data_IF_203066057052
#
_entry.id   IF_203066057052
#
_cell.length_a   1.000
_cell.length_b   1.000
_cell.length_c   1.000
_cell.angle_alpha   90.00
_cell.angle_beta   90.00
_cell.angle_gamma   90.00
#
_symmetry.space_group_name_H-M   'P 1'
#
loop_
_entity.id
_entity.type
_entity.pdbx_description
1 polymer ?
#
# COMPACT_ATOMS: atom_id res chain seq x y z
N UNK A 1 18.96 -12.17 -12.58
CA UNK A 1 19.24 -11.26 -11.53
C UNK A 1 18.14 -10.73 -11.18
N UNK A 2 17.82 -9.63 -12.21
CA UNK A 2 16.77 -8.51 -12.05
C UNK A 2 15.38 -9.35 -11.91
N UNK A 3 14.64 -10.24 -12.52
CA UNK A 3 13.71 -11.22 -12.34
C UNK A 3 13.52 -11.57 -10.83
N UNK A 4 14.83 -12.47 -10.24
CA UNK A 4 14.23 -12.52 -9.32
C UNK A 4 14.51 -11.71 -8.18
N UNK A 5 14.98 -10.87 -8.58
CA UNK A 5 14.82 -9.83 -7.23
C UNK A 5 13.46 -8.75 -7.17
N UNK A 6 13.07 -9.18 -8.25
CA UNK A 6 11.34 -8.28 -8.76
C UNK A 6 10.36 -9.58 -7.57
N UNK A 7 10.31 -10.70 -8.19
CA UNK A 7 9.56 -11.80 -7.79
C UNK A 7 9.37 -11.87 -6.13
N UNK A 8 11.05 -12.01 -5.71
CA UNK A 8 10.79 -11.69 -4.21
C UNK A 8 10.43 -10.66 -3.57
N UNK A 9 10.44 -9.38 -3.97
CA UNK A 9 10.17 -8.68 -3.12
C UNK A 9 8.38 -8.17 -3.60
N UNK A 10 7.51 -8.12 -4.52
CA UNK A 10 6.31 -9.06 -4.85
C UNK A 10 5.44 -9.61 -4.18
N UNK A 11 6.28 -11.31 -3.87
CA UNK A 11 5.99 -11.87 -3.10
C UNK A 11 6.01 -11.85 -1.28
N UNK A 12 7.15 -11.36 -1.07
CA UNK A 12 7.30 -10.58 0.37
C UNK A 12 6.10 -9.68 0.62
N UNK A 13 5.82 -8.41 -0.25
CA UNK A 13 4.55 -7.48 -0.62
C UNK A 13 3.53 -8.37 -0.57
N UNK A 14 2.93 -9.27 -1.27
CA UNK A 14 1.98 -10.01 -1.05
C UNK A 14 1.44 -10.56 0.44
N UNK A 15 2.59 -10.81 0.59
CA UNK A 15 2.48 -12.13 1.70
C UNK A 15 2.00 -11.25 3.03
N UNK A 16 2.70 -9.69 3.00
CA UNK A 16 2.57 -9.18 4.27
C UNK A 16 1.68 -7.98 4.04
N UNK A 17 1.51 -7.34 2.61
CA UNK A 17 0.18 -6.85 1.99
C UNK A 17 -1.11 -7.22 2.58
N UNK A 18 -1.37 -8.55 2.59
CA UNK A 18 -2.65 -9.13 1.97
C UNK A 18 -3.21 -9.43 3.54
N UNK A 19 -2.73 -9.55 4.24
CA UNK A 19 -3.12 -10.11 5.76
C UNK A 19 -3.75 -8.96 6.51
N UNK A 20 -2.37 -7.26 6.60
CA UNK A 20 -2.47 -5.95 7.00
C UNK A 20 -3.70 -5.39 6.64
N UNK A 21 -3.55 -5.37 5.13
CA UNK A 21 -4.70 -5.03 4.78
C UNK A 21 -6.37 -5.43 4.60
N UNK A 22 -6.51 -6.43 4.94
CA UNK A 22 -7.63 -6.97 5.10
C UNK A 22 -7.77 -6.98 6.14
N UNK A 23 -7.18 -6.69 7.40
CA UNK A 23 -7.68 -6.62 8.77
C UNK A 23 -7.80 -5.22 8.95
N UNK A 24 -7.32 -4.22 8.37
CA UNK A 24 -7.33 -2.64 8.71
C UNK A 24 -8.79 -2.55 7.34
N UNK A 25 -8.76 -3.18 6.64
CA UNK A 25 -10.10 -3.10 5.68
C UNK A 25 -11.38 -3.47 6.37
N UNK A 26 -11.33 -4.11 7.12
CA UNK A 26 -12.78 -4.99 8.01
C UNK A 26 -12.99 -3.88 9.33
N UNK A 27 -11.78 -3.66 9.85
CA UNK A 27 -11.71 -2.89 10.93
C UNK A 27 -12.03 -1.31 10.67
N UNK A 28 -11.66 -0.85 9.43
CA UNK A 28 -12.13 0.76 8.93
C UNK A 28 -13.54 0.66 8.96
N UNK A 29 -13.92 -0.50 7.94
CA UNK A 29 -15.64 -1.03 6.84
C UNK A 29 -16.52 -0.49 8.62
N UNK A 30 -15.81 -1.51 9.60
CA UNK A 30 -17.44 -1.59 10.57
C UNK A 30 -17.32 -0.14 11.57
N UNK A 31 -16.42 0.69 11.34
CA UNK A 31 -15.90 2.00 11.97
C UNK A 31 -16.49 3.16 11.03
N UNK A 32 -16.42 2.88 9.86
CA UNK A 32 -16.95 3.68 8.84
C UNK A 32 -18.79 3.39 9.17
N UNK A 33 -19.22 2.34 9.20
CA UNK A 33 -20.59 1.81 9.23
C UNK A 33 -21.43 2.15 10.38
N UNK A 34 -20.58 2.37 12.03
CA UNK A 34 -21.30 3.08 13.26
C UNK A 34 -21.08 4.23 13.16
N UNK A 35 -19.87 5.05 13.25
CA UNK A 35 -19.79 6.62 13.06
C UNK A 35 -18.78 6.45 12.20
N UNK A 36 -19.11 7.07 10.62
CA UNK A 36 -18.32 8.10 9.84
C UNK A 36 -17.67 8.89 10.20
N UNK A 37 -16.10 9.28 10.26
CA UNK A 37 -15.67 10.40 10.26
C UNK A 37 -14.80 10.23 8.75
N UNK A 38 -14.50 11.82 8.04
CA UNK A 38 -13.87 11.87 7.04
C UNK A 38 -11.93 11.08 6.87
N UNK A 39 -11.48 10.99 7.76
CA UNK A 39 -10.15 10.50 8.63
C UNK A 39 -10.65 9.05 8.17
N UNK A 40 -11.49 8.34 8.55
CA UNK A 40 -11.73 7.09 8.52
C UNK A 40 -11.74 6.33 7.03
N UNK A 41 -12.86 7.69 6.34
CA UNK A 41 -13.37 7.40 5.10
C UNK A 41 -11.99 7.03 3.91
N UNK A 42 -11.34 8.31 4.79
CA UNK A 42 -9.83 8.53 3.78
C UNK A 42 -8.64 7.29 3.80
N UNK A 43 -8.79 6.78 5.16
CA UNK A 43 -8.12 5.34 5.45
C UNK A 43 -8.92 4.41 4.87
N UNK A 44 -10.10 4.05 4.80
CA UNK A 44 -10.76 3.14 3.72
C UNK A 44 -10.68 3.29 2.56
N UNK A 45 -10.51 3.97 2.00
CA UNK A 45 -10.10 4.02 0.38
C UNK A 45 -8.68 3.79 0.76
N UNK A 46 -7.59 4.20 1.09
CA UNK A 46 -6.11 4.20 1.24
C UNK A 46 -6.43 2.03 0.72
N UNK A 47 -6.93 1.44 1.94
CA UNK A 47 -7.04 -0.16 2.31
C UNK A 47 -7.66 -0.38 0.80
N UNK A 48 -8.73 0.04 0.27
CA UNK A 48 -9.15 -0.34 -0.78
C UNK A 48 -8.35 -0.31 -1.86
N UNK A 49 -7.62 0.86 -2.25
CA UNK A 49 -6.30 0.79 -3.26
C UNK A 49 -5.81 -0.11 -3.02
N UNK A 50 -4.98 -0.04 -1.57
CA UNK A 50 -3.75 -1.08 -1.64
C UNK A 50 -4.45 -2.62 -1.77
N UNK A 51 -5.29 -3.16 -1.22
CA UNK A 51 -6.06 -4.10 -1.64
C UNK A 51 -6.43 -4.35 -3.21
N UNK A 52 -6.85 -3.44 -3.73
CA UNK A 52 -6.72 -3.29 -5.71
C UNK A 52 -5.62 -3.85 -6.14
N UNK A 53 -4.49 -3.22 -5.51
CA UNK A 53 -3.07 -3.05 -5.98
C UNK A 53 -2.37 -4.52 -5.98
N UNK A 54 -3.29 -4.81 -4.48
CA UNK A 54 -2.98 -6.42 -4.25
C UNK A 54 -2.82 -7.63 -4.57
N UNK A 55 -4.33 -7.44 -5.29
CA UNK A 55 -4.85 -8.38 -6.22
C UNK A 55 -4.73 -8.73 -7.35
N UNK A 56 -3.73 -7.59 -7.84
CA UNK A 56 -3.16 -7.39 -9.35
C UNK A 56 -1.25 -7.78 -9.09
N UNK A 57 -1.50 -7.71 -7.85
CA UNK A 57 0.06 -8.02 -7.91
C UNK A 57 0.55 -9.07 -8.54
N UNK A 58 -0.45 -10.83 -8.47
CA UNK A 58 0.15 -12.17 -8.62
C UNK A 58 0.08 -11.82 -10.44
N UNK A 59 0.02 -10.93 -11.07
CA UNK A 59 0.05 -11.59 -12.18
C UNK A 59 1.00 -10.34 -13.03
N UNK A 60 2.14 -9.44 -11.80
CA UNK A 60 2.99 -8.81 -12.31
C UNK A 60 4.24 -10.28 -11.45
N UNK A 61 3.77 -10.74 -10.65
CA UNK A 61 4.42 -12.05 -10.64
C UNK A 61 4.92 -13.06 -11.51
N UNK A 62 3.45 -13.29 -12.25
CA UNK A 62 3.86 -13.98 -13.31
C UNK A 62 4.77 -13.56 -14.12
N UNK A 63 4.28 -12.51 -14.72
CA UNK A 63 5.17 -11.50 -15.52
C UNK A 63 7.11 -11.88 -15.42
N UNK A 64 7.04 -11.75 -13.92
CA UNK A 64 8.33 -11.56 -13.25
C UNK A 64 9.13 -12.96 -13.42
N UNK A 65 8.31 -13.91 -13.54
CA UNK A 65 8.41 -15.16 -13.36
C UNK A 65 9.14 -15.99 -15.04
N UNK A 66 8.68 -15.23 -16.00
CA UNK A 66 8.57 -15.72 -17.27
C UNK A 66 9.18 -14.47 -18.15
N UNK A 67 10.36 -14.33 -16.87
CA UNK A 67 11.64 -13.56 -17.53
C UNK A 67 11.16 -12.48 -18.28
N UNK A 68 10.08 -11.66 -17.73
CA UNK A 68 9.45 -10.44 -18.13
C UNK A 68 8.59 -10.12 -19.59
N UNK A 69 8.07 -11.77 -19.73
CA UNK A 69 7.51 -12.19 -20.80
C UNK A 69 5.89 -12.00 -20.92
N UNK A 70 5.24 -11.54 -21.30
CA UNK A 70 3.70 -11.71 -20.95
C UNK A 70 2.95 -12.39 -21.23
N UNK A 71 2.72 -13.99 -20.96
CA UNK A 71 2.23 -15.09 -21.66
C UNK A 71 0.69 -15.16 -21.24
N UNK A 72 0.09 -14.34 -20.43
CA UNK A 72 -1.06 -14.05 -20.05
C UNK A 72 -1.87 -13.55 -21.23
N UNK A 73 -3.26 -14.08 -21.07
CA UNK A 73 -4.31 -13.49 -22.08
C UNK A 73 -3.91 -12.10 -22.28
N UNK A 74 -3.46 -11.23 -23.50
CA UNK A 74 -3.32 -9.97 -23.74
C UNK A 74 -4.33 -8.90 -23.33
N UNK A 75 -5.11 -8.53 -23.27
CA UNK A 75 -6.29 -7.57 -22.35
C UNK A 75 -5.82 -7.41 -20.94
N UNK A 76 -5.36 -8.68 -20.00
CA UNK A 76 -4.56 -8.70 -19.42
C UNK A 76 -3.36 -7.68 -19.05
N UNK A 77 -2.74 -7.63 -19.72
CA UNK A 77 -1.35 -6.64 -19.77
C UNK A 77 -1.82 -5.28 -19.20
N UNK A 78 -2.52 -4.53 -20.28
CA UNK A 78 -2.82 -2.82 -20.13
C UNK A 78 -3.64 -2.97 -18.96
N UNK A 79 -4.82 -3.59 -18.93
CA UNK A 79 -5.46 -3.44 -17.55
C UNK A 79 -4.97 -4.12 -16.02
N UNK A 80 -4.15 -4.86 -16.31
CA UNK A 80 -3.39 -5.15 -14.72
C UNK A 80 -2.14 -3.94 -14.63
N UNK A 81 -1.42 -3.41 -15.18
CA UNK A 81 -0.40 -2.10 -15.80
C UNK A 81 -1.48 -1.28 -14.79
N UNK A 82 -2.57 -0.27 -15.71
CA UNK A 82 -3.73 0.48 -15.36
C UNK A 82 -3.55 0.35 -14.00
N UNK A 83 -4.42 -0.49 -13.39
CA UNK A 83 -4.89 -0.45 -11.97
C UNK A 83 -3.36 -0.80 -11.01
N UNK A 84 -2.75 -1.49 -11.23
CA UNK A 84 -1.56 -1.10 -10.50
C UNK A 84 -0.46 -0.16 -10.54
N UNK A 85 -0.61 1.15 -11.59
CA UNK A 85 -0.29 2.18 -11.48
C UNK A 85 -1.08 3.43 -11.16
N UNK A 86 -2.50 2.92 -11.34
CA UNK A 86 -3.32 3.89 -10.79
C UNK A 86 -3.59 3.47 -9.05
N UNK A 87 -3.63 2.76 -8.77
CA UNK A 87 -3.56 2.22 -6.93
C UNK A 87 -2.18 3.03 -6.50
N UNK A 88 -1.43 2.88 -6.65
CA UNK A 88 0.13 3.28 -6.80
C UNK A 88 0.01 4.69 -6.35
N UNK A 89 -0.59 5.64 -7.61
CA UNK A 89 -0.53 7.18 -7.27
C UNK A 89 -2.00 7.72 -6.08
N UNK A 90 -2.88 6.50 -6.32
CA UNK A 90 -4.42 6.77 -5.57
C UNK A 90 -4.13 7.13 -3.99
N UNK A 91 -3.12 5.88 -3.87
CA UNK A 91 -2.77 5.81 -2.44
C UNK A 91 -1.77 7.04 -2.06
N UNK A 92 -1.02 7.76 -3.10
CA UNK A 92 -0.36 8.98 -2.96
C UNK A 92 -1.50 10.19 -2.43
N UNK A 93 -2.22 10.45 -3.57
CA UNK A 93 -3.30 11.98 -3.26
C UNK A 93 -4.07 11.07 -1.73
N UNK A 94 -4.66 9.78 -1.14
CA UNK A 94 -5.31 9.55 -0.15
C UNK A 94 -4.02 9.79 0.95
N UNK A 95 -2.86 9.48 1.40
CA UNK A 95 -2.12 9.87 2.46
C UNK A 95 -1.73 11.47 2.51
N UNK A 96 -1.96 12.31 1.11
CA UNK A 96 -1.82 13.64 1.52
C UNK A 96 -2.83 14.11 2.07
N UNK A 97 -4.30 13.55 1.89
CA UNK A 97 -5.62 14.12 2.58
C UNK A 97 -5.66 13.68 3.52
N UNK A 98 -5.25 12.63 4.17
CA UNK A 98 -5.04 12.35 5.23
C UNK A 98 -4.01 13.22 5.88
N UNK A 99 -2.64 13.84 5.57
CA UNK A 99 -2.18 14.95 5.99
C UNK A 99 -3.07 16.17 6.38
N UNK A 100 -3.70 16.42 5.34
CA UNK A 100 -4.49 17.70 5.13
C UNK A 100 -5.31 17.58 6.32
N UNK A 101 -6.32 16.13 6.73
CA UNK A 101 -7.49 15.87 7.57
C UNK A 101 -6.85 16.19 8.73
N UNK A 102 -5.20 15.82 9.15
CA UNK A 102 -4.66 15.60 10.94
C UNK A 102 -4.10 16.80 10.87
N UNK A 103 -3.97 18.30 9.94
CA UNK A 103 -3.30 19.33 10.14
C UNK A 103 -4.96 20.15 10.12
N UNK A 104 -5.97 20.21 8.98
CA UNK A 104 -7.06 20.93 9.88
C UNK A 104 -7.90 20.49 11.29
N UNK A 105 -7.54 19.31 11.70
CA UNK A 105 -8.41 19.29 12.73
C UNK A 105 -7.68 19.49 13.96
N UNK A 106 -6.38 19.82 14.38
CA UNK A 106 -5.65 20.73 14.94
C UNK A 106 -5.90 22.10 14.32
N UNK A 107 -5.75 22.37 13.90
CA UNK A 107 -5.26 24.01 13.16
C UNK A 107 -6.96 24.97 13.81
N UNK A 108 -7.39 24.23 13.64
CA UNK A 108 -9.44 24.92 13.41
C UNK A 108 -10.08 23.98 14.57
N UNK A 109 -9.90 23.41 15.44
CA UNK A 109 -10.56 22.45 16.26
C UNK A 109 -12.41 22.97 16.06
N UNK A 110 -12.76 24.38 16.36
CA UNK A 110 -14.07 24.39 16.69
C UNK A 110 -14.82 24.54 15.35
N UNK A 111 -14.13 25.30 14.36
CA UNK A 111 -14.66 25.81 13.03
C UNK A 111 -14.69 24.11 12.38
N UNK A 112 -13.47 23.76 12.39
CA UNK A 112 -13.71 22.06 11.47
C UNK A 112 -14.56 21.06 12.19
N UNK A 113 -14.43 21.34 13.44
CA UNK A 113 -15.63 20.39 14.23
C UNK A 113 -17.29 20.55 13.96
N UNK A 114 -17.72 21.71 13.41
CA UNK A 114 -18.98 22.10 12.82
C UNK A 114 -18.88 21.78 11.58
N UNK A 115 -17.85 21.98 10.43
CA UNK A 115 -18.06 21.43 9.27
C UNK A 115 -17.71 20.23 8.97
N UNK A 116 -17.21 18.98 10.16
CA UNK A 116 -16.56 18.17 9.59
C UNK A 116 -17.80 16.96 9.34
N UNK A 117 -17.74 16.96 8.09
CA UNK A 117 -19.00 16.35 6.83
C UNK A 117 -18.08 14.97 6.33
N UNK A 118 -18.96 13.93 6.38
CA UNK A 118 -17.93 12.69 6.02
C UNK A 118 -17.94 12.79 4.61
N UNK A 119 -18.77 13.17 4.15
CA UNK A 119 -19.07 13.67 2.61
C UNK A 119 -18.30 14.09 1.81
N UNK A 120 -17.21 15.19 2.68
CA UNK A 120 -16.10 15.47 1.87
C UNK A 120 -14.71 15.02 1.82
N UNK A 121 -14.70 13.86 2.30
CA UNK A 121 -13.91 12.83 1.92
C UNK A 121 -14.29 11.55 1.01
N UNK A 122 -15.65 11.74 0.87
CA UNK A 122 -15.75 10.70 -0.03
C UNK A 122 -15.79 11.09 -1.67
N UNK A 123 -16.35 12.44 -1.79
CA UNK A 123 -15.89 13.32 -2.58
C UNK A 123 -14.31 13.47 -3.20
N UNK A 124 -13.69 13.84 -2.06
CA UNK A 124 -12.31 14.05 -2.25
C UNK A 124 -11.60 12.30 -3.13
N UNK A 125 -11.97 11.35 -1.89
CA UNK A 125 -11.64 10.27 -2.83
C UNK A 125 -11.90 9.80 -4.31
N UNK A 126 -13.26 9.95 -4.64
CA UNK A 126 -14.20 9.90 -6.18
C UNK A 126 -13.02 11.03 -6.69
N UNK A 127 -13.04 11.98 -6.56
CA UNK A 127 -12.07 13.15 -7.32
C UNK A 127 -10.90 12.64 -7.52
N UNK A 128 -10.10 11.54 -6.22
CA UNK A 128 -8.77 10.85 -6.53
C UNK A 128 -8.86 9.58 -7.97
N UNK A 129 -9.72 9.01 -7.20
CA UNK A 129 -9.70 8.21 -8.60
C UNK A 129 -9.92 8.43 -9.70
N UNK A 130 -10.70 9.55 -10.08
CA UNK A 130 -11.23 9.99 -11.53
C UNK A 130 -9.57 10.50 -11.90
N UNK A 131 -8.81 11.63 -11.08
CA UNK A 131 -8.09 12.43 -11.83
C UNK A 131 -6.80 11.17 -12.05
N UNK A 132 -6.35 10.50 -11.23
CA UNK A 132 -5.45 9.45 -11.54
C UNK A 132 -6.43 8.20 -12.48
N UNK A 133 -7.07 7.67 -12.60
CA UNK A 133 -7.70 7.21 -13.84
C UNK A 133 -7.03 7.74 -15.02
N UNK A 134 -7.81 9.21 -14.88
CA UNK A 134 -7.18 10.68 -16.85
C UNK A 134 -5.92 10.43 -16.90
N UNK A 135 -4.93 10.29 -15.54
CA UNK A 135 -3.83 10.62 -15.70
C UNK A 135 -2.80 9.66 -16.12
N UNK A 136 -3.28 8.29 -15.85
CA UNK A 136 -2.98 7.10 -16.10
C UNK A 136 -3.31 6.27 -17.31
N UNK A 137 -4.27 6.96 -18.19
CA UNK A 137 -4.84 6.43 -18.83
C UNK A 137 -3.78 5.13 -19.73
N UNK A 138 -2.69 6.60 -20.06
CA UNK A 138 -1.85 6.21 -21.27
C UNK A 138 -0.84 5.02 -20.93
N UNK A 139 -0.94 4.30 -19.51
CA UNK A 139 -0.71 3.05 -19.66
C UNK A 139 -1.75 1.76 -19.94
N UNK A 140 -2.97 2.17 -20.01
CA UNK A 140 -3.77 1.12 -21.10
C UNK A 140 -3.90 1.35 -22.19
N UNK A 141 -3.40 2.64 -22.83
CA UNK A 141 -3.54 2.64 -24.28
C UNK A 141 -2.80 2.41 -25.17
N UNK A 142 -1.54 2.63 -24.62
CA UNK A 142 -0.45 2.40 -25.30
C UNK A 142 0.09 0.58 -25.65
N UNK A 143 -0.03 -0.23 -24.83
CA UNK A 143 0.07 -1.60 -24.77
C UNK A 143 -1.36 -2.16 -25.68
N UNK A 144 -2.14 -1.66 -25.35
CA UNK A 144 -3.49 -1.73 -26.22
C UNK A 144 -3.42 -1.48 -27.93
N UNK A 145 -2.76 -0.02 -27.90
CA UNK A 145 -2.29 0.39 -29.31
C UNK A 145 -1.42 -0.57 -30.08
N UNK A 146 -0.54 -0.91 -29.49
CA UNK A 146 0.90 -1.64 -29.86
C UNK A 146 -0.18 -3.34 -30.21
N UNK A 147 -1.03 -4.10 -29.29
CA UNK A 147 -1.75 -4.63 -30.19
C UNK A 147 -2.58 -4.89 -30.64
N UNK A 148 -3.66 -4.00 -31.10
CA UNK A 148 -4.15 -3.59 -32.24
C UNK A 148 -3.56 -3.57 -33.61
N UNK A 149 -2.37 -2.88 -33.74
CA UNK A 149 -1.51 -2.47 -34.46
C UNK A 149 -0.91 -4.24 -35.23
N UNK A 150 -0.60 -4.69 -34.26
CA UNK A 150 0.09 -6.20 -34.59
C UNK A 150 -0.88 -7.01 -35.12
N UNK A 151 -2.45 -6.72 -34.53
CA UNK A 151 -3.41 -7.37 -35.03
C UNK A 151 -3.56 -7.37 -36.54
N UNK A 152 -3.91 -6.26 -37.15
CA UNK A 152 -4.49 -5.26 -38.71
C UNK A 152 -3.00 -5.46 -39.59
N UNK A 153 -2.08 -5.82 -38.83
CA UNK A 153 -0.49 -5.53 -39.89
C UNK A 153 -0.35 -7.22 -40.55
N UNK A 154 -1.49 -8.37 -40.07
CA UNK A 154 -1.23 -9.86 -40.43
C UNK A 154 -2.26 -9.86 -41.45
N UNK A 155 -3.72 -8.99 -41.28
CA UNK A 155 -5.06 -9.09 -42.25
C UNK A 155 -4.38 -8.39 -43.74
N UNK A 156 -3.41 -7.54 -44.24
CA UNK A 156 -3.09 -6.82 -45.35
C UNK A 156 -2.03 -7.57 -46.16
N UNK A 157 -0.86 -8.03 -45.31
CA UNK A 157 -0.10 -9.79 -45.99
C UNK A 157 -0.58 -11.00 -46.69
N UNK A 158 -1.40 -10.57 -47.96
CA UNK A 158 -2.05 -12.19 -48.32
C UNK A 158 -1.42 -13.43 -48.00
N UNK A 159 -0.25 -13.66 -47.46
CA UNK A 159 -0.51 -15.28 -46.50
C UNK A 159 -1.35 -15.61 -46.37
N UNK A 160 -1.75 -16.77 -46.78
CA UNK A 160 -2.44 -17.69 -46.16
C UNK A 160 -1.45 -18.40 -44.62
N UNK A 161 -1.98 -17.57 -43.52
CA UNK A 161 -1.59 -18.25 -42.07
C UNK A 161 -3.22 -17.83 -41.38
N UNK A 162 -3.75 -19.45 -40.96
CA UNK A 162 -4.69 -19.47 -39.81
C UNK A 162 -4.13 -18.95 -38.54
N UNK A 163 -2.73 -18.27 -38.63
CA UNK A 163 -1.78 -17.82 -37.16
C UNK A 163 -2.63 -16.60 -36.93
N UNK A 164 -3.61 -16.62 -35.84
CA UNK A 164 -3.63 -15.34 -35.22
C UNK A 164 -2.52 -14.45 -34.64
N UNK A 165 -2.43 -12.97 -34.86
CA UNK A 165 -1.64 -12.07 -34.68
C UNK A 165 -0.65 -12.02 -33.72
N UNK A 166 0.15 -12.71 -33.54
CA UNK A 166 1.15 -12.53 -32.33
C UNK A 166 1.35 -11.57 -31.49
N UNK A 167 0.40 -11.38 -30.12
CA UNK A 167 0.56 -10.17 -29.21
C UNK A 167 1.71 -9.62 -29.26
N UNK A 168 2.12 -8.63 -28.65
CA UNK A 168 3.24 -8.28 -28.57
C UNK A 168 4.07 -9.08 -27.13
N UNK A 169 5.53 -9.40 -27.09
CA UNK A 169 6.35 -10.32 -26.32
C UNK A 169 5.79 -9.98 -24.93
N UNK A 170 6.27 -8.61 -24.61
CA UNK A 170 6.47 -7.52 -23.51
C UNK A 170 5.44 -6.78 -23.06
N UNK A 171 4.91 -6.39 -21.73
CA UNK A 171 4.11 -5.59 -21.52
C UNK A 171 4.46 -4.30 -20.91
N UNK A 172 3.85 -3.22 -21.85
CA UNK A 172 4.42 -1.95 -21.28
C UNK A 172 6.17 -1.90 -20.65
N UNK A 173 6.93 -2.41 -21.26
CA UNK A 173 8.51 -2.15 -21.36
C UNK A 173 9.13 -1.69 -22.47
N UNK A 174 8.99 -2.37 -23.60
CA UNK A 174 9.37 -1.24 -25.15
C UNK A 174 8.28 -0.31 -25.60
N UNK A 175 8.97 0.85 -26.04
CA UNK A 175 8.25 1.99 -26.61
C UNK A 175 9.30 2.27 -27.87
N UNK A 176 8.29 2.66 -28.96
CA UNK A 176 9.08 3.41 -30.04
C UNK A 176 9.40 4.64 -29.78
N UNK A 177 10.17 5.27 -30.60
CA UNK A 177 10.59 7.01 -30.24
C UNK A 177 9.32 7.68 -30.59
N UNK A 178 7.79 7.36 -31.12
CA UNK A 178 6.89 8.13 -31.36
C UNK A 178 6.03 8.00 -29.75
N UNK A 179 6.39 7.06 -29.39
CA UNK A 179 5.59 6.57 -28.50
C UNK A 179 6.54 7.40 -27.48
N UNK A 180 7.33 7.25 -27.17
CA UNK A 180 8.61 7.96 -26.16
C UNK A 180 7.81 9.42 -26.15
N UNK A 181 8.10 9.89 -27.58
CA UNK A 181 7.51 11.12 -27.48
C UNK A 181 6.20 12.08 -26.96
N UNK A 182 5.42 11.17 -26.68
CA UNK A 182 3.87 11.13 -25.89
C UNK A 182 4.52 11.00 -24.52
N UNK A 183 4.70 9.88 -24.34
CA UNK A 183 5.06 9.21 -23.11
C UNK A 183 5.89 10.10 -21.86
N UNK A 184 6.92 10.31 -22.32
CA UNK A 184 7.60 11.26 -21.68
C UNK A 184 7.30 12.57 -20.74
N UNK A 185 6.71 13.44 -21.80
CA UNK A 185 6.03 14.54 -20.94
C UNK A 185 4.72 14.20 -20.50
N UNK A 186 4.29 13.39 -20.79
CA UNK A 186 2.95 12.57 -19.48
C UNK A 186 3.55 12.11 -18.20
N UNK A 187 4.73 11.34 -18.35
CA UNK A 187 5.32 10.81 -17.15
C UNK A 187 5.85 11.90 -16.21
N UNK A 188 6.50 12.80 -16.79
CA UNK A 188 7.28 14.04 -16.11
C UNK A 188 6.08 14.89 -15.59
N UNK A 189 4.92 15.01 -16.51
CA UNK A 189 3.38 15.46 -15.69
C UNK A 189 3.00 14.57 -14.47
N UNK A 190 3.18 13.33 -14.33
CA UNK A 190 3.02 12.54 -12.78
C UNK A 190 3.97 12.80 -11.70
N UNK A 191 4.99 12.87 -12.23
CA UNK A 191 5.96 13.43 -11.20
C UNK A 191 5.84 14.55 -10.49
N UNK A 192 5.11 15.44 -11.41
CA UNK A 192 4.93 17.30 -11.04
C UNK A 192 3.77 17.19 -9.93
N UNK A 193 2.75 16.68 -10.46
CA UNK A 193 1.00 16.81 -10.44
C UNK A 193 0.66 15.57 -8.84
N UNK A 194 1.22 14.48 -9.72
CA UNK A 194 1.05 13.43 -8.86
C UNK A 194 2.06 13.11 -7.86
N UNK A 195 3.49 13.29 -7.27
CA UNK A 195 4.39 12.98 -6.48
C UNK A 195 4.71 14.60 -5.75
N UNK A 196 5.35 15.68 -6.62
CA UNK A 196 6.00 16.78 -5.56
C UNK A 196 5.07 17.60 -5.34
N UNK A 197 3.88 17.89 -6.06
CA UNK A 197 2.58 18.42 -5.22
C UNK A 197 1.85 17.99 -3.88
N UNK A 198 1.60 16.62 -3.74
CA UNK A 198 1.23 15.99 -2.96
C UNK A 198 2.48 15.64 -1.47
N UNK A 199 3.68 15.86 -1.87
CA UNK A 199 4.64 15.71 -1.29
C UNK A 199 5.06 17.27 -0.39
N UNK A 200 4.66 17.90 -1.47
CA UNK A 200 5.01 19.56 -0.36
C UNK A 200 3.51 19.42 0.01
N UNK A 201 2.55 19.22 -0.52
CA UNK A 201 1.31 19.74 0.92
C UNK A 201 1.64 18.57 1.96
N UNK A 202 1.43 17.78 1.71
CA UNK A 202 2.14 16.47 2.97
C UNK A 202 3.02 17.03 3.76
N UNK A 203 4.22 17.55 3.66
CA UNK A 203 5.39 18.19 4.24
C UNK A 203 4.78 19.27 5.07
N UNK A 204 4.25 19.86 4.31
CA UNK A 204 3.56 21.39 5.03
C UNK A 204 2.29 21.02 6.24
N UNK A 205 2.10 20.07 5.81
CA UNK A 205 0.19 19.95 6.89
C UNK A 205 0.95 19.02 7.93
N UNK A 206 2.12 18.07 7.72
CA UNK A 206 2.50 17.62 8.92
C UNK A 206 3.57 18.25 9.82
N UNK A 207 4.37 19.30 9.24
CA UNK A 207 5.27 19.99 9.62
C UNK A 207 4.23 20.94 10.58
N UNK A 208 2.94 21.29 10.45
CA UNK A 208 2.57 22.78 11.18
C UNK A 208 1.26 21.63 12.17
N UNK A 209 0.93 20.58 11.64
CA UNK A 209 0.46 19.87 12.92
C UNK A 209 1.24 19.27 13.71
N UNK A 210 2.40 18.67 13.49
CA UNK A 210 3.15 19.29 14.78
C UNK A 210 3.63 19.90 15.87
N UNK A 211 3.85 21.16 14.81
CA UNK A 211 3.99 22.52 15.58
C UNK A 211 2.90 23.01 16.45
N UNK A 212 1.40 22.92 16.23
CA UNK A 212 0.94 23.07 16.85
C UNK A 212 0.37 22.32 17.99
N UNK A 213 0.28 20.80 17.46
CA UNK A 213 0.12 19.64 18.61
C UNK A 213 1.32 20.09 19.85
N UNK A 214 2.67 20.58 19.52
CA UNK A 214 3.61 20.10 20.77
C UNK A 214 3.34 21.78 21.33
N UNK A 215 2.56 22.59 20.72
CA UNK A 215 1.99 23.94 21.43
C UNK A 215 0.87 23.56 22.70
N UNK A 216 0.15 22.57 22.44
CA UNK A 216 -0.74 22.32 23.69
C UNK A 216 -0.69 21.79 24.79
N UNK A 217 -1.33 22.80 25.46
CA UNK A 217 -0.65 22.22 27.11
C UNK A 217 -0.77 20.72 27.28
N UNK A 218 -1.91 20.62 27.19
CA UNK A 218 -2.48 19.00 27.70
C UNK A 218 -2.57 18.15 27.16
N UNK A 219 -1.26 17.94 25.93
CA UNK A 219 -1.25 16.58 25.30
C UNK A 219 -0.17 15.93 26.12
N UNK A 220 -0.51 14.70 26.24
CA UNK A 220 0.30 13.75 26.71
C UNK A 220 1.03 13.37 26.05
N UNK A 221 2.10 12.68 26.51
CA UNK A 221 3.84 12.16 25.70
C UNK A 221 3.30 11.19 24.58
N UNK A 222 2.52 10.27 25.28
CA UNK A 222 1.96 9.18 24.11
C UNK A 222 0.95 9.52 22.73
N UNK A 223 0.24 10.54 23.21
CA UNK A 223 -0.44 11.24 22.01
C UNK A 223 0.53 12.00 20.79
N UNK A 224 1.61 12.90 21.63
CA UNK A 224 2.16 13.21 20.78
C UNK A 224 3.30 12.40 19.66
N UNK A 225 4.18 11.68 20.11
CA UNK A 225 4.63 10.35 19.78
C UNK A 225 4.14 9.96 18.92
N UNK A 226 2.72 9.45 18.73
CA UNK A 226 1.80 8.64 17.85
C UNK A 226 1.79 9.98 16.69
N UNK A 227 1.48 10.99 16.84
CA UNK A 227 1.63 11.78 15.68
C UNK A 227 2.80 12.14 14.95
N UNK A 228 3.84 12.46 15.25
CA UNK A 228 5.29 12.19 15.28
C UNK A 228 5.39 11.03 14.37
N UNK A 229 5.29 9.84 14.62
CA UNK A 229 5.22 8.33 14.32
C UNK A 229 4.24 8.32 12.84
N UNK A 230 3.15 9.09 12.86
CA UNK A 230 2.28 9.49 12.01
C UNK A 230 2.98 9.81 10.64
N UNK A 231 3.36 10.97 10.95
CA UNK A 231 4.19 12.10 10.45
C UNK A 231 5.41 11.56 9.47
N UNK A 232 6.19 11.12 9.93
CA UNK A 232 7.65 10.60 9.67
C UNK A 232 7.67 9.27 9.03
N UNK A 233 6.19 8.59 9.60
CA UNK A 233 5.83 7.25 8.64
C UNK A 233 5.75 7.67 7.42
N UNK A 234 4.81 8.64 7.10
CA UNK A 234 4.21 9.04 5.78
C UNK A 234 5.35 9.70 5.19
N UNK A 235 5.88 10.45 5.38
CA UNK A 235 6.80 10.95 4.89
C UNK A 235 8.14 10.15 3.99
N UNK A 236 8.47 9.09 5.47
CA UNK A 236 8.89 8.33 4.88
C UNK A 236 8.66 7.67 3.15
N UNK A 237 7.18 6.70 3.59
CA UNK A 237 6.81 6.18 2.38
C UNK A 237 6.93 7.10 1.12
N UNK A 238 6.99 8.81 1.45
CA UNK A 238 6.64 9.46 0.11
C UNK A 238 8.62 9.29 -0.54
N UNK A 239 9.15 9.61 0.55
CA UNK A 239 10.94 9.81 0.01
C UNK A 239 11.29 8.39 -0.36
N UNK A 240 11.01 7.36 -0.43
CA UNK A 240 11.69 5.91 -0.09
C UNK A 240 10.63 5.06 -0.87
N UNK A 241 9.44 4.91 -1.16
CA UNK A 241 8.58 4.10 -1.29
C UNK A 241 8.14 5.04 -2.99
N UNK A 242 7.71 5.80 -3.16
CA UNK A 242 7.17 6.92 -3.94
C UNK A 242 8.57 7.63 -5.16
N UNK A 243 9.40 8.25 -4.05
CA UNK A 243 10.25 8.76 -4.87
C UNK A 243 11.28 8.41 -5.74
N UNK A 244 11.78 7.12 -5.31
CA UNK A 244 12.68 6.36 -6.56
C UNK A 244 12.30 6.46 -7.71
N UNK A 245 10.64 5.53 -7.99
CA UNK A 245 10.71 5.73 -9.31
C UNK A 245 10.03 6.54 -9.94
N UNK A 246 9.41 8.27 -9.02
CA UNK A 246 9.41 8.99 -9.50
C UNK A 246 10.44 9.88 -10.29
N UNK A 247 11.83 9.65 -9.30
CA UNK A 247 13.03 9.97 -10.48
C UNK A 247 13.23 9.60 -11.44
N UNK A 248 12.90 8.43 -11.77
CA UNK A 248 12.52 7.86 -12.92
C UNK A 248 12.57 8.21 -13.94
N UNK A 249 11.05 9.08 -13.63
CA UNK A 249 10.35 9.97 -14.69
C UNK A 249 10.79 10.84 -14.99
N UNK A 250 11.59 12.19 -14.38
CA UNK A 250 12.84 12.77 -14.54
C UNK A 250 13.84 12.53 -15.01
N UNK A 251 14.43 11.62 -15.11
CA UNK A 251 15.30 11.67 -15.67
C UNK A 251 15.29 10.52 -17.28
N UNK A 252 14.64 10.16 -17.64
CA UNK A 252 14.04 9.41 -18.77
C UNK A 252 13.45 10.79 -19.36
N UNK A 253 12.83 11.40 -18.86
CA UNK A 253 12.50 12.89 -19.45
C UNK A 253 13.47 13.87 -20.17
N UNK A 254 14.95 13.81 -19.17
CA UNK A 254 15.97 14.21 -19.56
C UNK A 254 16.65 13.62 -20.78
N UNK A 255 17.17 12.24 -20.23
CA UNK A 255 18.03 11.26 -21.49
C UNK A 255 17.02 10.75 -22.76
N UNK A 256 15.59 11.86 -22.83
CA UNK A 256 14.96 11.36 -23.96
C UNK A 256 14.86 9.66 -24.15
N UNK A 257 15.06 8.65 -22.51
CA UNK A 257 14.80 7.23 -23.02
C UNK A 257 14.19 6.86 -22.16
N UNK A 258 13.74 5.54 -22.14
CA UNK A 258 13.06 4.75 -21.18
C UNK A 258 13.87 4.20 -20.14
N UNK A 259 14.65 4.33 -18.91
CA UNK A 259 14.95 4.00 -18.29
C UNK A 259 15.28 2.83 -17.89
N UNK A 260 16.02 2.04 -17.65
CA UNK A 260 16.49 0.15 -17.20
C UNK A 260 16.08 -0.20 -15.87
N UNK A 261 16.65 0.38 -15.28
CA UNK A 261 16.38 0.72 -13.70
C UNK A 261 15.18 0.94 -13.44
N UNK A 262 14.22 1.72 -14.21
CA UNK A 262 13.01 2.14 -13.34
C UNK A 262 11.65 0.90 -12.95
N UNK A 263 12.36 -0.10 -13.55
CA UNK A 263 11.03 -1.33 -13.12
C UNK A 263 11.73 -1.99 -11.89
N UNK A 264 12.72 -1.85 -11.10
CA UNK A 264 13.73 -1.62 -10.08
C UNK A 264 13.47 -0.48 -9.21
N UNK A 265 13.17 0.84 -9.40
CA UNK A 265 12.61 1.61 -8.82
C UNK A 265 11.38 1.60 -8.65
N UNK A 266 10.28 1.03 -9.50
CA UNK A 266 8.83 0.81 -9.25
C UNK A 266 8.75 -0.52 -7.85
N UNK A 267 10.17 -1.60 -7.53
CA UNK A 267 9.51 -2.04 -6.73
C UNK A 267 9.56 -1.48 -5.24
N UNK A 268 10.74 -0.16 -4.98
CA UNK A 268 10.10 0.83 -3.83
C UNK A 268 8.80 1.39 -3.81
N UNK A 269 8.14 1.17 -4.36
CA UNK A 269 6.37 1.85 -4.50
C UNK A 269 5.44 0.53 -4.20
N UNK A 270 5.87 -0.91 -4.12
CA UNK A 270 5.00 -1.88 -3.85
C UNK A 270 5.14 -2.00 -2.43
N UNK A 271 6.38 -1.56 -1.90
CA UNK A 271 6.14 -1.82 -0.10
C UNK A 271 5.40 -0.54 0.73
N UNK A 272 4.62 0.53 -0.09
CA UNK A 272 3.78 1.08 0.11
C UNK A 272 2.77 0.29 1.08
N UNK A 273 1.75 -0.40 0.37
CA UNK A 273 0.96 -1.17 1.04
C UNK A 273 1.34 -2.44 2.42
N UNK A 274 2.86 -2.17 2.32
CA UNK A 274 3.09 -2.82 3.70
C UNK A 274 3.27 -1.85 4.82
N UNK A 275 3.72 -0.70 4.50
CA UNK A 275 4.23 0.37 5.37
C UNK A 275 2.30 1.07 5.87
N UNK A 276 1.84 1.07 4.90
CA UNK A 276 0.63 2.08 5.24
C UNK A 276 -0.09 1.19 6.96
N UNK A 277 0.16 -0.09 7.13
CA UNK A 277 -0.24 -0.71 8.48
C UNK A 277 -0.08 0.01 9.54
N UNK A 278 1.66 0.59 9.63
CA UNK A 278 2.19 1.41 10.47
C UNK A 278 1.23 2.41 10.92
N UNK A 279 1.22 3.36 9.32
CA UNK A 279 0.30 4.77 9.39
C UNK A 279 -1.16 4.46 9.64
N UNK A 280 -2.26 3.13 9.73
CA UNK A 280 -3.33 2.49 10.22
C UNK A 280 -3.00 2.71 11.87
N UNK A 281 -1.76 1.85 12.55
CA UNK A 281 -1.29 1.90 13.71
C UNK A 281 -1.60 2.90 14.19
N UNK A 282 -0.68 4.19 13.94
CA UNK A 282 -0.86 5.39 14.50
C UNK A 282 -1.95 6.88 14.54
N UNK A 283 -2.82 6.38 13.40
CA UNK A 283 -3.78 7.18 12.70
C UNK A 283 -5.14 6.97 13.58
N UNK A 284 -5.23 5.31 14.04
CA UNK A 284 -6.57 4.53 14.79
C UNK A 284 -6.88 3.89 15.81
N UNK A 285 -7.17 4.54 16.70
CA UNK A 285 -6.96 3.76 17.87
C UNK A 285 -7.90 2.35 18.10
N UNK A 286 -9.02 2.07 16.87
CA UNK A 286 -9.42 0.54 16.35
C UNK A 286 -8.50 -0.42 16.22
N UNK A 287 -7.97 0.31 15.03
CA UNK A 287 -6.82 -0.49 14.44
C UNK A 287 -5.47 -1.24 15.60
N UNK A 288 -5.26 0.02 16.34
CA UNK A 288 -4.59 -0.35 17.29
C UNK A 288 -5.08 -1.50 18.45
N UNK A 289 -6.25 -1.40 19.04
CA UNK A 289 -7.30 -2.35 19.75
C UNK A 289 -7.10 -3.87 18.70
N UNK A 290 -7.96 -3.99 17.96
CA UNK A 290 -7.66 -4.84 16.91
C UNK A 290 -6.19 -5.50 16.74
N UNK A 291 -5.31 -4.90 16.59
CA UNK A 291 -3.67 -5.77 16.71
C UNK A 291 -3.59 -6.08 17.81
N UNK A 292 -3.81 -5.52 18.86
CA UNK A 292 -3.02 -5.70 19.97
C UNK A 292 -3.92 -7.03 20.43
N UNK A 293 -5.46 -7.29 20.23
CA UNK A 293 -6.13 -8.21 20.44
C UNK A 293 -5.44 -9.52 19.62
N UNK A 294 -5.27 -9.56 18.17
CA UNK A 294 -4.42 -10.46 17.47
C UNK A 294 -3.02 -10.69 18.41
N UNK A 295 -2.38 -10.13 18.60
CA UNK A 295 -1.40 -10.36 19.79
C UNK A 295 -1.20 -10.97 20.33
N UNK A 296 -2.41 -10.63 21.45
CA UNK A 296 -2.40 -11.56 22.53
C UNK A 296 -2.75 -12.89 22.31
N UNK A 297 -3.88 -12.94 20.97
CA UNK A 297 -4.32 -14.10 20.68
C UNK A 297 -3.44 -15.19 20.62
N UNK A 298 -2.25 -14.83 19.11
CA UNK A 298 -1.45 -15.57 18.35
C UNK A 298 -0.37 -15.39 19.78
N UNK A 299 0.21 -15.17 20.82
CA UNK A 299 0.85 -15.38 21.62
C UNK A 299 0.49 -16.27 22.71
N UNK A 300 -1.12 -16.33 22.84
CA UNK A 300 -1.49 -17.32 23.73
C UNK A 300 -1.91 -18.67 23.37
N UNK A 301 -2.01 -18.96 22.16
CA UNK A 301 -1.79 -20.32 21.13
C UNK A 301 -0.04 -20.38 21.12
N UNK A 302 1.06 -19.87 20.84
CA UNK A 302 2.36 -19.79 20.61
C UNK A 302 2.61 -20.64 22.29
N UNK A 303 1.94 -20.07 23.15
CA UNK A 303 2.52 -20.13 24.69
C UNK A 303 1.38 -21.82 24.92
N UNK A 304 0.32 -21.66 24.36
CA UNK A 304 -0.28 -23.53 24.16
C UNK A 304 0.73 -24.79 23.62
N UNK A 305 1.28 -23.80 22.31
CA UNK A 305 1.95 -24.88 21.48
C UNK A 305 3.41 -24.90 22.59
N UNK A 306 3.74 -24.67 22.93
CA UNK A 306 5.08 -24.68 23.68
C UNK A 306 4.82 -25.41 24.88
N UNK A 307 3.54 -25.10 25.83
CA UNK A 307 3.48 -26.09 26.94
C UNK A 307 2.82 -26.91 26.25
N UNK A 308 2.03 -27.73 25.22
CA UNK A 308 1.63 -29.13 24.78
C UNK A 308 2.75 -29.80 24.55
N UNK A 309 3.88 -29.73 24.29
CA UNK A 309 5.21 -29.99 23.78
C UNK A 309 5.98 -30.83 25.20
N UNK A 310 5.56 -30.49 26.21
CA UNK A 310 6.23 -31.54 27.46
C UNK A 310 5.36 -32.50 27.28
N UNK A 311 6.68 -34.28 27.20
CA UNK A 311 6.31 -35.58 27.34
C UNK A 311 5.68 -35.38 28.87
N UNK A 312 4.44 -35.80 29.11
CA UNK A 312 4.18 -36.84 30.82
C UNK A 312 4.95 -37.86 30.69
N UNK A 313 6.41 -37.83 31.60
CA UNK A 313 6.65 -39.22 32.30
C UNK A 313 5.64 -39.83 33.12
N UNK A 314 5.83 -40.70 33.44
CA UNK A 314 4.79 -41.38 34.79
C UNK A 314 6.15 -41.58 35.42
N UNK A 315 6.48 -40.88 36.37
CA UNK A 315 7.18 -41.47 37.63
C UNK A 315 6.46 -41.96 38.51
N UNK A 316 6.04 -43.18 38.78
CA UNK A 316 6.15 -43.68 40.39
C UNK A 316 6.44 -42.93 41.73
N UNK A 317 5.06 -43.15 42.69
CA UNK A 317 5.84 -43.07 44.08
C UNK A 317 6.35 -44.06 44.31
N UNK A 318 7.18 -44.03 45.49
CA UNK A 318 7.26 -44.65 46.30
C UNK A 318 6.40 -44.02 47.86
N UNK A 319 6.16 -44.54 48.55
CA UNK A 319 5.55 -44.68 49.85
C UNK A 319 5.99 -44.24 51.28
N UNK A 320 5.49 -43.56 52.07
CA UNK A 320 5.99 -43.93 53.68
C UNK A 320 6.15 -42.15 53.97
N UNK A 321 5.53 -41.75 54.97
CA UNK A 321 5.66 -41.28 56.66
C UNK A 321 4.40 -41.08 57.23
N UNK A 322 3.28 -41.99 58.20
CA UNK A 322 2.54 -41.32 59.12
C UNK A 322 3.01 -40.91 59.92
N UNK A 323 3.25 -40.02 60.53
CA UNK A 323 3.30 -39.54 62.03
C UNK A 323 2.84 -38.28 62.38
N UNK A 324 2.03 -38.45 63.14
CA UNK A 324 1.20 -37.55 63.34
C UNK A 324 0.98 -37.68 65.45
N UNK A 325 1.50 -36.78 65.97
CA UNK A 325 1.73 -36.57 67.66
C UNK A 325 2.59 -36.18 67.53
N UNK A 326 3.63 -35.09 68.65
CA UNK A 326 2.31 -34.49 69.62
C UNK A 326 3.10 -32.98 69.26
N UNK A 327 2.84 -31.28 69.30
CA UNK A 327 2.11 -31.08 70.78
C UNK A 327 2.03 -29.58 70.88
N UNK A 328 1.34 -29.35 71.26
CA UNK A 328 0.54 -27.76 71.95
C UNK A 328 -1.05 -27.80 72.10
N UNK A 329 -1.45 -27.50 73.50
CA UNK A 329 -0.42 -26.60 74.65
C UNK A 329 -1.08 -27.41 75.66
N UNK A 330 -0.56 -27.10 76.67
CA UNK A 330 -0.62 -25.69 77.69
C UNK A 330 -0.08 -25.65 79.25
N UNK A 331 0.06 -24.59 79.97
CA UNK A 331 0.81 -23.27 79.69
C UNK A 331 2.17 -23.60 80.15
#
# INVERSE_FOLDING_TARGET
>A
MQCHLLLSIYIVTFLMGVPANILAFCTFCRKVHRKPAPIDILLLNLTISDLIFLAFLPFKMKEASDDMDWLLPYPLCPFTGFMFYVTIYNSTLLLTAVSVERYLGVAYPLRYSLCRRPRYAVWASIIFWVVTSLNLSVVYIIPYAQWSKGADSNSNNGSTANSPARPPPTCYLDFTKDELKILLPVRLELFLVLFCVPFVISTFCYVNFIRILSRLPNIGRRRRLRAIGLALGTLIVFAVCFGPYNVSHVVGYIRQESEEWRNVALLSSTFNACLDPFIFYFSSAAVRSMLNHCFKNIMAKLHILRCGGAPHSPHQRPTKAAEKYKETALP
#
